data_IF_589450261225
#
_entry.id   IF_589450261225
#
_cell.length_a   1.000
_cell.length_b   1.000
_cell.length_c   1.000
_cell.angle_alpha   90.00
_cell.angle_beta   90.00
_cell.angle_gamma   90.00
#
_symmetry.space_group_name_H-M   'P 1'
#
loop_
_entity.id
_entity.type
_entity.pdbx_description
1 polymer ?
#
# COMPACT_ATOMS: atom_id res chain seq x y z
N UNK A 1 -3.90 15.95 11.55
CA UNK A 1 -3.29 15.27 12.53
C UNK A 1 -1.81 15.01 12.20
N UNK A 2 -1.12 14.75 11.30
CA UNK A 2 0.24 14.00 11.01
C UNK A 2 1.11 15.57 11.45
N UNK A 3 0.51 16.30 10.79
CA UNK A 3 1.20 17.78 11.00
C UNK A 3 1.39 18.03 12.74
N UNK A 4 0.59 18.07 13.54
CA UNK A 4 0.85 18.15 15.09
C UNK A 4 1.61 16.79 16.05
N UNK A 5 1.86 16.07 15.17
CA UNK A 5 2.46 15.06 15.70
C UNK A 5 4.50 14.78 15.97
N UNK A 6 5.10 14.70 16.51
CA UNK A 6 6.40 14.52 16.80
C UNK A 6 6.83 13.44 15.57
N UNK A 7 7.87 13.13 14.45
CA UNK A 7 8.17 12.40 13.53
C UNK A 7 9.41 10.97 14.29
N UNK A 8 9.60 11.73 15.22
CA UNK A 8 10.29 10.61 16.35
C UNK A 8 9.56 9.81 17.07
N UNK A 9 8.46 10.02 17.59
CA UNK A 9 7.75 9.13 18.07
C UNK A 9 6.70 8.56 17.72
N UNK A 10 6.01 9.26 16.55
CA UNK A 10 4.96 8.63 15.81
C UNK A 10 4.96 8.83 14.63
N UNK A 11 4.31 7.50 13.97
CA UNK A 11 4.65 6.77 12.73
C UNK A 11 2.81 6.32 12.33
N UNK A 12 2.78 6.30 11.61
CA UNK A 12 1.59 6.31 10.35
C UNK A 12 1.63 4.70 9.49
N UNK A 13 0.37 4.04 9.92
CA UNK A 13 0.13 3.23 8.38
C UNK A 13 -1.09 4.13 8.04
N UNK A 14 -0.60 3.60 6.59
CA UNK A 14 -1.74 3.66 5.20
C UNK A 14 -2.23 2.32 4.90
N UNK A 15 -3.43 2.69 4.71
CA UNK A 15 -4.48 1.58 3.86
C UNK A 15 -4.32 2.52 2.38
N UNK A 16 -3.82 1.95 1.29
CA UNK A 16 -3.77 2.25 -0.06
C UNK A 16 -4.75 2.66 -0.85
N UNK A 17 -6.02 1.47 -0.66
CA UNK A 17 -6.92 1.81 -1.16
C UNK A 17 -7.70 2.37 -0.46
N UNK A 18 -7.98 2.70 0.33
CA UNK A 18 -9.17 3.26 1.20
C UNK A 18 -8.40 5.05 0.90
N UNK A 19 -6.70 5.67 0.57
CA UNK A 19 -6.42 6.38 0.38
C UNK A 19 -6.78 7.32 -0.81
N UNK A 20 -7.16 6.08 -1.59
CA UNK A 20 -7.75 6.85 -3.06
C UNK A 20 -8.75 6.88 -3.41
N UNK A 21 -9.69 5.64 -2.45
CA UNK A 21 -11.39 5.78 -2.15
C UNK A 21 -11.28 7.28 -1.69
N UNK A 22 -10.98 7.91 -0.65
CA UNK A 22 -11.12 8.99 -0.41
C UNK A 22 -10.32 10.54 -1.31
N UNK A 23 -10.59 9.91 -2.61
CA UNK A 23 -9.85 10.86 -3.47
C UNK A 23 -8.33 11.07 -3.20
N UNK A 24 -7.70 11.04 -2.88
CA UNK A 24 -6.16 11.06 -2.11
C UNK A 24 -5.39 10.39 -2.65
N UNK A 25 -3.99 11.03 -3.32
CA UNK A 25 -2.67 10.21 -3.62
C UNK A 25 -2.03 9.77 -2.48
N UNK A 26 -2.26 8.38 -2.02
CA UNK A 26 -0.82 8.24 -1.38
C UNK A 26 0.81 8.52 -1.64
N UNK A 27 0.88 8.77 -3.30
CA UNK A 27 2.31 9.23 -3.18
C UNK A 27 2.18 10.70 -2.89
N UNK A 28 1.26 11.16 -2.93
CA UNK A 28 0.93 13.04 -2.60
C UNK A 28 1.30 12.69 -0.77
N UNK A 29 0.94 12.11 -0.83
CA UNK A 29 1.24 12.19 1.24
C UNK A 29 2.32 11.88 1.63
N UNK A 30 3.07 11.03 0.24
CA UNK A 30 4.54 10.28 0.93
C UNK A 30 5.73 11.79 0.79
N UNK A 31 5.19 12.24 -0.44
CA UNK A 31 6.36 13.73 -0.81
C UNK A 31 5.64 14.69 -0.13
N UNK A 32 4.66 14.81 0.97
CA UNK A 32 3.99 15.80 1.71
C UNK A 32 4.37 15.46 2.97
N UNK A 33 4.66 13.90 3.57
CA UNK A 33 5.28 14.38 4.78
C UNK A 33 6.05 12.68 5.00
N UNK A 34 7.40 12.79 4.10
CA UNK A 34 8.34 11.85 4.21
C UNK A 34 8.39 11.39 5.18
N UNK A 35 8.73 9.87 5.47
CA UNK A 35 9.30 9.24 6.85
C UNK A 35 8.13 9.00 7.09
N UNK A 36 6.85 9.47 7.35
CA UNK A 36 5.88 9.32 8.71
C UNK A 36 5.22 8.12 8.02
N UNK A 37 5.16 6.96 7.45
CA UNK A 37 4.18 5.79 7.02
C UNK A 37 5.22 5.06 7.17
N UNK A 38 5.12 4.28 7.69
CA UNK A 38 6.58 3.26 8.33
C UNK A 38 5.39 1.59 7.80
N UNK A 39 4.51 1.57 7.41
CA UNK A 39 4.05 0.39 7.35
C UNK A 39 3.04 0.54 6.25
N UNK A 40 2.32 -0.10 4.97
CA UNK A 40 1.64 0.41 3.92
C UNK A 40 0.16 -0.62 4.29
N UNK A 41 -0.75 -1.04 4.07
CA UNK A 41 -1.76 -1.58 3.98
C UNK A 41 -1.32 -2.16 2.53
N UNK A 42 -1.30 -2.81 1.87
CA UNK A 42 -1.76 -3.14 0.33
C UNK A 42 -3.30 -3.89 -0.03
N UNK A 43 -3.48 -3.14 -0.75
CA UNK A 43 -5.26 -3.97 -0.52
C UNK A 43 -5.70 -2.80 -2.04
N UNK A 44 -6.72 -3.80 -2.62
CA UNK A 44 -7.58 -2.75 -3.90
C UNK A 44 -8.74 -3.47 -3.23
N UNK A 45 -10.07 -2.68 -4.52
CA UNK A 45 -11.44 -3.21 -4.34
C UNK A 45 -11.87 -4.67 -4.11
N UNK A 46 -10.58 -5.45 -4.90
CA UNK A 46 -11.20 -7.08 -4.43
C UNK A 46 -9.71 -7.54 -4.74
N UNK A 47 -9.16 -8.21 -5.67
CA UNK A 47 -7.94 -8.97 -5.93
C UNK A 47 -6.92 -7.14 -6.18
N UNK A 48 -5.86 -7.68 -5.57
CA UNK A 48 -4.63 -6.81 -5.81
C UNK A 48 -4.71 -6.57 -7.48
N UNK A 49 -4.91 -5.35 -7.89
CA UNK A 49 -4.50 -4.93 -9.46
C UNK A 49 -5.65 -5.10 -9.88
N UNK A 50 -6.80 -5.68 -10.20
CA UNK A 50 -7.71 -5.69 -10.42
C UNK A 50 -8.75 -4.93 -11.68
N UNK A 51 -8.43 -3.85 -9.83
CA UNK A 51 -9.66 -2.58 -10.40
C UNK A 51 -8.97 -2.10 -11.56
N UNK A 52 -7.63 -1.17 -11.33
CA UNK A 52 -6.93 -0.60 -11.63
C UNK A 52 -7.00 1.29 -11.60
N UNK A 53 -7.61 1.24 -10.01
CA UNK A 53 -7.31 2.34 -9.18
C UNK A 53 -6.15 2.83 -8.37
N UNK A 54 -5.94 1.83 -7.95
CA UNK A 54 -4.42 1.91 -6.90
C UNK A 54 -3.51 1.64 -7.99
N UNK A 55 -2.76 2.84 -8.05
CA UNK A 55 -1.71 2.94 -8.95
C UNK A 55 0.09 2.33 -7.74
N UNK A 56 -0.12 0.65 -7.72
CA UNK A 56 0.88 0.32 -6.97
C UNK A 56 2.03 0.31 -7.20
N UNK A 57 2.72 0.25 -8.75
CA UNK A 57 3.84 0.88 -9.32
C UNK A 57 4.84 1.60 -8.41
N UNK A 58 3.71 2.96 -8.76
CA UNK A 58 4.01 4.44 -7.80
C UNK A 58 4.00 3.98 -6.15
N UNK A 59 3.42 3.45 -5.96
CA UNK A 59 3.37 3.24 -4.54
C UNK A 59 4.49 2.39 -4.07
N UNK A 60 4.72 1.14 -4.45
CA UNK A 60 5.81 0.69 -4.37
C UNK A 60 7.72 1.06 -4.78
N UNK A 61 7.35 2.09 -5.72
CA UNK A 61 8.90 2.56 -5.85
C UNK A 61 8.82 4.12 -5.22
N UNK A 62 7.97 4.54 -4.30
CA UNK A 62 8.29 5.41 -3.33
C UNK A 62 8.31 4.81 -2.07
N UNK A 63 8.64 3.66 -1.60
CA UNK A 63 8.01 3.65 -0.10
C UNK A 63 9.52 3.92 0.55
N UNK A 64 10.98 4.22 0.08
CA UNK A 64 11.63 4.97 0.59
C UNK A 64 11.59 6.72 1.16
N UNK A 65 10.04 7.27 0.14
CA UNK A 65 9.96 8.61 0.66
C UNK A 65 8.96 8.65 1.76
N UNK A 66 7.82 7.33 1.28
CA UNK A 66 7.41 7.19 2.88
C UNK A 66 7.58 6.38 4.23
N UNK A 67 8.80 6.15 4.23
CA UNK A 67 9.85 5.46 5.27
C UNK A 67 9.14 3.70 5.38
N UNK A 68 8.72 3.56 4.98
CA UNK A 68 8.01 2.19 5.01
C UNK A 68 9.31 1.03 4.54
N UNK A 69 8.69 0.44 5.75
CA UNK A 69 10.28 -0.81 6.39
C UNK A 69 9.40 -2.22 5.67
N UNK A 70 7.89 -1.81 6.01
CA UNK A 70 7.02 -3.24 5.79
C UNK A 70 5.83 -3.06 4.80
N UNK A 71 5.18 -4.20 4.40
CA UNK A 71 3.75 -4.15 3.73
C UNK A 71 2.86 -5.06 4.46
N UNK A 72 1.68 -5.07 4.06
CA UNK A 72 0.61 -6.41 4.51
C UNK A 72 0.38 -6.11 3.57
N UNK A 73 -0.39 -7.40 3.00
CA UNK A 73 -1.49 -7.58 1.97
C UNK A 73 -2.85 -7.97 2.50
N UNK A 74 -3.53 -6.83 1.96
CA UNK A 74 -4.97 -7.52 2.61
C UNK A 74 -6.25 -7.84 1.00
N UNK A 75 -6.70 -8.41 2.01
CA UNK A 75 -7.96 -9.15 0.62
C UNK A 75 -9.62 -9.10 1.70
N UNK A 76 -10.30 -8.26 1.56
CA UNK A 76 -11.81 -8.52 2.01
C UNK A 76 -12.43 -8.92 1.56
N UNK A 77 -12.83 -8.83 0.25
CA UNK A 77 -13.65 -8.97 -0.84
C UNK A 77 -12.79 -9.45 -2.15
N UNK A 78 -13.20 -10.85 -2.47
CA UNK A 78 -12.84 -11.65 -3.39
C UNK A 78 -13.94 -11.01 -5.15
N UNK A 79 -13.40 -11.12 -5.76
CA UNK A 79 -14.28 -11.57 -7.16
C UNK A 79 -15.33 -12.61 -7.35
N UNK A 80 -14.67 -13.41 -6.28
CA UNK A 80 -15.28 -14.88 -6.31
C UNK A 80 -15.44 -14.93 -5.48
N UNK A 81 -16.96 -16.34 -4.88
CA UNK A 81 -17.03 -16.62 -3.74
C UNK A 81 -15.78 -17.42 -2.49
N UNK A 82 -14.83 -17.35 -3.59
CA UNK A 82 -13.73 -18.37 -2.96
C UNK A 82 -12.58 -17.70 -2.71
N UNK A 83 -12.89 -17.02 -1.49
CA UNK A 83 -11.75 -16.13 -0.79
C UNK A 83 -10.19 -16.08 -1.13
N UNK A 84 -9.94 -17.71 -0.81
CA UNK A 84 -8.61 -18.23 -1.06
C UNK A 84 -8.16 -18.09 -2.15
N UNK A 85 -9.15 -18.49 -3.41
CA UNK A 85 -8.79 -18.00 -4.88
C UNK A 85 -8.31 -16.53 -4.55
N UNK A 86 -9.14 -15.71 -4.49
CA UNK A 86 -8.81 -14.65 -4.41
C UNK A 86 -7.42 -14.26 -4.02
N UNK A 87 -7.13 -14.28 -2.98
CA UNK A 87 -5.97 -14.22 -2.00
C UNK A 87 -4.43 -14.89 -3.07
N UNK A 88 -4.60 -15.89 -3.66
CA UNK A 88 -4.00 -16.65 -4.74
C UNK A 88 -3.62 -15.71 -5.64
N UNK A 89 -4.78 -14.74 -6.74
CA UNK A 89 -4.61 -14.40 -7.42
C UNK A 89 -3.78 -12.69 -7.04
N UNK A 90 -4.19 -12.44 -5.64
CA UNK A 90 -3.38 -11.29 -5.22
C UNK A 90 -2.06 -11.47 -4.78
N UNK A 91 -1.32 -12.87 -4.43
CA UNK A 91 -0.14 -13.28 -4.13
C UNK A 91 0.44 -13.37 -5.48
N UNK A 92 -0.22 -14.04 -6.45
CA UNK A 92 0.61 -13.80 -7.89
C UNK A 92 0.95 -12.55 -8.69
N UNK A 93 -0.20 -11.52 -8.32
CA UNK A 93 -0.01 -10.22 -8.44
C UNK A 93 1.35 -9.65 -8.08
N UNK A 94 1.66 -9.69 -7.05
CA UNK A 94 3.02 -8.71 -6.18
C UNK A 94 3.74 -10.13 -6.96
N UNK A 95 3.83 -11.33 -6.84
CA UNK A 95 5.38 -11.91 -7.49
C UNK A 95 5.90 -12.00 -8.69
N UNK A 96 4.88 -11.36 -9.61
CA UNK A 96 5.09 -11.13 -11.26
C UNK A 96 5.35 -9.58 -11.56
N UNK A 97 4.69 -8.93 -10.07
CA UNK A 97 5.18 -7.39 -10.06
C UNK A 97 6.62 -7.05 -10.23
N UNK A 98 7.63 -5.96 -11.01
CA UNK A 98 8.48 -5.99 -11.55
C UNK A 98 8.66 -4.81 -10.25
N UNK A 99 7.99 -3.83 -10.33
CA UNK A 99 8.00 -3.15 -9.04
C UNK A 99 8.36 -3.54 -7.95
N UNK A 100 8.03 -4.80 -7.46
CA UNK A 100 8.26 -4.92 -5.87
C UNK A 100 9.71 -5.74 -5.37
N UNK A 101 9.78 -5.42 -4.80
CA UNK A 101 11.30 -5.40 -4.03
C UNK A 101 11.08 -6.62 -3.12
N UNK A 102 12.04 -7.27 -2.62
CA UNK A 102 12.20 -8.38 -1.97
C UNK A 102 12.40 -7.95 -0.74
N UNK A 103 13.08 -6.98 -0.30
CA UNK A 103 13.09 -6.43 1.57
C UNK A 103 13.27 -4.80 1.05
N UNK A 104 12.31 -3.70 1.97
CA UNK A 104 12.49 -2.58 1.91
C UNK A 104 13.10 -1.97 3.16
N UNK A 105 13.04 -3.20 4.46
CA UNK A 105 13.94 -2.85 5.51
C UNK A 105 15.76 -1.78 5.10
N UNK A 106 15.93 -1.20 6.00
CA UNK A 106 16.76 -0.57 5.76
C UNK A 106 18.18 -1.19 6.45
#
# INVERSE_FOLDING_TARGET
MIEHTDPNYLFFQMDVYWTVRGQQSPVDYFNKYPGRFSLLHIKDNSEIGQSGMVGFDAIFNNFDKAGAEGWVLELEHGSTPDILEGMKQSIDYIKKAKFVKASYSK
#
